data_IF_501361222122
#
_entry.id   IF_501361222122
#
_cell.length_a   1.000
_cell.length_b   1.000
_cell.length_c   1.000
_cell.angle_alpha   90.00
_cell.angle_beta   90.00
_cell.angle_gamma   90.00
#
_symmetry.space_group_name_H-M   'P 1'
#
loop_
_entity.id
_entity.type
_entity.pdbx_description
1 polymer ?
#
# COMPACT_ATOMS: atom_id res chain seq x y z
N UNK A 1 -15.18 -16.88 29.59
CA UNK A 1 -14.28 -16.46 30.75
C UNK A 1 -12.78 -16.70 29.43
N UNK A 2 -12.44 -15.42 29.14
CA UNK A 2 -11.45 -15.46 28.19
C UNK A 2 -10.32 -16.37 28.50
N UNK A 3 -9.71 -17.39 27.19
CA UNK A 3 -8.64 -17.70 27.59
C UNK A 3 -7.87 -16.63 26.37
N UNK A 4 -7.52 -15.69 26.31
CA UNK A 4 -7.21 -14.78 25.03
C UNK A 4 -5.31 -15.33 25.73
N UNK A 5 -4.58 -16.31 25.52
CA UNK A 5 -3.51 -16.33 26.07
C UNK A 5 -3.22 -15.79 24.84
N UNK A 6 -1.88 -15.23 24.92
CA UNK A 6 -0.58 -14.56 24.10
C UNK A 6 -0.28 -15.66 22.79
N UNK A 7 -1.26 -15.74 21.73
CA UNK A 7 -1.02 -16.40 20.95
C UNK A 7 -0.15 -16.11 19.94
N UNK A 8 0.88 -16.71 20.04
CA UNK A 8 2.27 -16.42 19.59
C UNK A 8 1.89 -16.08 17.50
N UNK A 9 2.66 -15.39 16.92
CA UNK A 9 2.37 -14.93 15.72
C UNK A 9 2.64 -16.12 14.84
N UNK A 10 1.80 -17.18 13.71
CA UNK A 10 1.79 -18.10 13.20
C UNK A 10 1.52 -17.69 11.92
N UNK A 11 2.26 -17.61 11.01
CA UNK A 11 2.54 -17.78 9.60
C UNK A 11 1.95 -18.26 9.01
N UNK A 12 0.62 -18.29 8.17
CA UNK A 12 0.68 -19.14 6.94
C UNK A 12 1.05 -18.93 5.25
N UNK A 13 1.86 -19.78 4.52
CA UNK A 13 2.34 -19.43 3.15
C UNK A 13 2.00 -20.45 2.58
N UNK A 14 2.24 -20.49 1.28
CA UNK A 14 1.81 -21.79 -0.17
C UNK A 14 2.14 -22.84 0.72
N UNK A 15 2.86 -23.58 1.44
CA UNK A 15 3.17 -24.62 2.09
C UNK A 15 1.61 -25.15 2.79
N UNK A 16 0.68 -24.33 3.40
CA UNK A 16 -0.24 -24.51 4.07
C UNK A 16 -1.42 -23.97 2.93
N UNK A 17 -1.66 -23.26 1.94
CA UNK A 17 -2.34 -22.95 0.68
C UNK A 17 -3.49 -23.93 0.49
N UNK A 18 -2.92 -25.14 0.19
CA UNK A 18 -3.98 -26.11 -0.35
C UNK A 18 -5.43 -26.93 0.76
N UNK A 19 -4.89 -26.89 2.50
CA UNK A 19 -5.38 -26.55 3.62
C UNK A 19 -6.46 -25.92 3.38
N UNK A 20 -6.18 -24.22 3.60
CA UNK A 20 -7.10 -23.38 3.23
C UNK A 20 -7.74 -23.52 2.27
N UNK A 21 -7.30 -23.92 0.99
CA UNK A 21 -8.28 -23.93 -0.13
C UNK A 21 -9.90 -24.77 0.23
N UNK A 22 -9.41 -26.10 0.69
CA UNK A 22 -9.97 -27.11 1.08
C UNK A 22 -11.26 -26.36 1.88
N UNK A 23 -10.77 -25.31 3.08
CA UNK A 23 -11.62 -24.59 3.97
C UNK A 23 -12.64 -23.83 3.30
N UNK A 24 -12.39 -23.36 2.26
CA UNK A 24 -12.72 -22.56 1.61
C UNK A 24 -13.96 -22.99 0.10
N UNK A 25 -13.75 -24.98 0.61
CA UNK A 25 -14.60 -25.62 -0.48
C UNK A 25 -14.30 -25.59 -2.00
N UNK A 26 -13.22 -25.41 -2.19
CA UNK A 26 -12.53 -25.14 -3.76
C UNK A 26 -12.41 -26.60 -4.08
N UNK A 27 -12.81 -27.24 -5.36
CA UNK A 27 -12.41 -28.65 -6.09
C UNK A 27 -11.08 -28.68 -6.47
N UNK A 28 -10.83 -29.77 -6.34
CA UNK A 28 -9.33 -30.26 -6.98
C UNK A 28 -8.68 -29.08 -7.62
N UNK A 29 -9.47 -29.02 -9.26
CA UNK A 29 -8.99 -28.14 -10.21
C UNK A 29 -9.26 -26.75 -10.07
N UNK A 30 -9.98 -26.42 -9.04
CA UNK A 30 -10.28 -24.67 -8.45
C UNK A 30 -8.88 -24.70 -7.98
N UNK A 31 -8.54 -25.68 -6.80
CA UNK A 31 -6.96 -25.99 -6.30
C UNK A 31 -5.61 -25.40 -6.94
N UNK A 32 -6.01 -26.46 -7.63
CA UNK A 32 -4.96 -25.96 -8.59
C UNK A 32 -4.83 -24.94 -9.17
N UNK A 33 -5.37 -24.26 -10.16
CA UNK A 33 -5.18 -22.70 -10.73
C UNK A 33 -5.29 -22.30 -9.56
N UNK A 34 -5.62 -21.88 -8.33
CA UNK A 34 -5.14 -21.29 -7.61
C UNK A 34 -3.39 -20.81 -6.55
N UNK A 35 -2.83 -22.20 -6.94
CA UNK A 35 -1.70 -22.70 -6.58
C UNK A 35 -1.08 -22.33 -7.95
N UNK A 36 -1.28 -22.09 -9.25
CA UNK A 36 -0.83 -21.83 -10.22
C UNK A 36 -0.70 -20.31 -10.33
N UNK A 37 -1.13 -19.92 -9.79
CA UNK A 37 -1.55 -18.44 -9.33
C UNK A 37 0.03 -17.71 -8.54
N UNK A 38 -0.51 -19.12 -7.19
CA UNK A 38 0.21 -18.22 -6.26
C UNK A 38 1.60 -18.85 -6.55
N UNK A 39 2.37 -19.73 -7.85
CA UNK A 39 3.78 -19.51 -8.44
C UNK A 39 4.14 -18.39 -8.75
N UNK A 40 3.50 -17.30 -9.24
CA UNK A 40 3.68 -16.03 -9.52
C UNK A 40 3.85 -15.01 -8.56
N UNK A 41 2.39 -14.78 -7.83
CA UNK A 41 2.68 -13.91 -7.05
C UNK A 41 2.58 -14.45 -5.28
N UNK A 42 3.13 -14.22 -4.59
CA UNK A 42 3.57 -14.30 -3.36
C UNK A 42 2.32 -14.27 -2.03
N UNK A 43 2.11 -15.67 -1.22
CA UNK A 43 1.17 -16.10 -0.74
C UNK A 43 1.56 -15.95 1.07
N UNK A 44 1.13 -15.20 1.78
CA UNK A 44 1.38 -14.91 3.30
C UNK A 44 -0.02 -14.44 4.27
N UNK A 45 -0.31 -15.06 5.18
CA UNK A 45 -1.09 -14.88 5.92
C UNK A 45 -1.28 -15.39 7.14
N UNK A 46 -2.00 -15.35 8.05
CA UNK A 46 -1.96 -15.88 9.76
C UNK A 46 -3.10 -15.91 10.50
N UNK A 47 -3.03 -16.37 11.38
CA UNK A 47 -3.94 -17.11 12.28
C UNK A 47 -5.49 -16.31 12.47
N UNK A 48 -5.01 -15.18 13.06
CA UNK A 48 -5.74 -13.92 13.48
C UNK A 48 -6.32 -13.23 11.50
N UNK A 49 -5.90 -13.10 10.65
CA UNK A 49 -6.84 -12.85 9.78
C UNK A 49 -7.60 -14.21 9.10
N UNK A 50 -7.05 -15.63 9.16
CA UNK A 50 -7.76 -16.67 8.98
C UNK A 50 -8.74 -16.99 9.65
N UNK A 51 -9.00 -17.06 11.09
CA UNK A 51 -9.72 -17.17 12.23
C UNK A 51 -10.88 -16.41 12.16
N UNK A 52 -10.42 -14.66 12.74
CA UNK A 52 -10.92 -13.70 12.88
C UNK A 52 -11.64 -12.68 11.65
N UNK A 53 -11.40 -12.74 10.57
CA UNK A 53 -11.51 -11.94 9.60
C UNK A 53 -11.94 -12.02 8.73
N UNK A 54 -11.97 -13.99 8.07
CA UNK A 54 -12.72 -14.73 7.17
C UNK A 54 -13.85 -15.40 7.22
N UNK A 55 -14.93 -14.67 6.64
CA UNK A 55 -16.11 -16.01 6.59
C UNK A 55 -15.96 -16.45 5.59
N UNK A 56 -15.62 -18.20 6.03
CA UNK A 56 -15.48 -18.61 5.43
C UNK A 56 -16.80 -19.72 4.45
N UNK A 57 -17.99 -19.08 5.01
CA UNK A 57 -19.09 -19.56 4.37
C UNK A 57 -19.46 -18.43 3.14
N UNK A 58 -18.75 -17.34 3.35
CA UNK A 58 -18.64 -16.57 1.87
C UNK A 58 -17.59 -16.71 0.68
N UNK A 59 -16.68 -17.41 1.24
CA UNK A 59 -15.45 -17.73 0.83
C UNK A 59 -15.58 -18.27 -0.57
N UNK A 60 -14.74 -18.39 -1.75
CA UNK A 60 -14.24 -17.72 -2.26
C UNK A 60 -14.26 -15.89 -2.59
N UNK A 61 -16.06 -15.43 -2.12
CA UNK A 61 -16.25 -14.26 -2.42
C UNK A 61 -15.88 -13.23 -1.11
N UNK A 62 -15.94 -13.89 -0.13
CA UNK A 62 -15.56 -13.02 0.87
C UNK A 62 -14.30 -12.26 0.99
N UNK A 63 -14.41 -10.69 1.25
CA UNK A 63 -13.96 -9.55 0.81
C UNK A 63 -12.36 -9.41 1.18
N UNK A 64 -11.96 -10.54 2.42
CA UNK A 64 -11.15 -10.45 2.81
C UNK A 64 -10.47 -11.84 2.19
N UNK A 65 -11.29 -12.58 2.09
CA UNK A 65 -10.26 -13.20 1.43
C UNK A 65 -9.62 -13.41 -0.16
N UNK A 66 -11.00 -12.71 -0.91
CA UNK A 66 -10.26 -12.15 -1.95
C UNK A 66 -8.93 -11.16 -1.81
N UNK A 67 -8.68 -10.20 -0.87
CA UNK A 67 -7.77 -9.12 0.08
C UNK A 67 -6.72 -9.82 0.39
N UNK A 68 -6.81 -11.25 0.81
CA UNK A 68 -5.21 -11.79 1.31
C UNK A 68 -5.04 -13.51 0.03
N UNK A 69 -5.83 -14.03 -0.62
CA UNK A 69 -5.64 -15.25 -1.04
C UNK A 69 -5.78 -14.76 -2.89
N UNK A 70 -4.48 -15.76 -3.08
CA UNK A 70 -4.69 -16.04 -4.58
C UNK A 70 -5.89 -16.68 -5.42
N UNK A 71 -6.61 -16.11 -5.98
CA UNK A 71 -7.74 -16.59 -7.39
C UNK A 71 -7.41 -16.62 -8.59
N UNK A 72 -7.73 -17.47 -9.15
CA UNK A 72 -7.53 -18.06 -10.29
C UNK A 72 -7.76 -16.92 -11.38
N UNK A 73 -8.36 -16.15 -11.67
CA UNK A 73 -8.69 -15.13 -12.40
C UNK A 73 -8.27 -13.65 -11.94
N UNK A 74 -6.92 -13.40 -10.92
CA UNK A 74 -5.90 -12.65 -11.10
C UNK A 74 -4.84 -12.55 -12.14
N UNK A 75 -4.76 -13.69 -13.31
CA UNK A 75 -4.05 -13.59 -14.32
C UNK A 75 -4.38 -13.78 -15.31
N UNK A 76 -3.75 -13.65 -16.68
CA UNK A 76 -4.69 -14.33 -17.94
C UNK A 76 -4.66 -15.69 -17.44
N UNK A 77 -6.00 -15.80 -18.20
CA UNK A 77 -6.13 -17.66 -18.01
C UNK A 77 -5.55 -18.23 -18.85
N UNK A 78 -4.99 -18.18 -20.27
CA UNK A 78 -3.69 -18.95 -20.52
C UNK A 78 -2.32 -19.21 -19.90
N UNK A 79 -2.04 -17.70 -18.64
CA UNK A 79 -1.04 -18.31 -18.13
C UNK A 79 -0.74 -19.24 -16.99
N UNK A 80 -2.33 -18.84 -16.38
CA UNK A 80 -2.76 -19.91 -15.33
C UNK A 80 -2.74 -21.64 -15.63
N UNK A 81 -3.45 -21.69 -17.04
CA UNK A 81 -3.42 -22.90 -17.55
C UNK A 81 -2.16 -23.42 -17.81
N UNK A 82 -1.41 -22.93 -18.56
CA UNK A 82 0.15 -23.22 -18.62
C UNK A 82 1.44 -23.81 -17.12
N UNK A 83 0.87 -22.73 -16.33
CA UNK A 83 1.52 -23.28 -14.98
C UNK A 83 0.46 -24.02 -14.07
N UNK A 84 -0.81 -24.13 -14.45
CA UNK A 84 -1.42 -25.53 -14.05
C UNK A 84 -1.08 -26.68 -14.51
N UNK A 85 -1.23 -26.97 -15.63
CA UNK A 85 -0.19 -28.00 -16.45
C UNK A 85 1.07 -28.59 -16.20
N UNK A 86 2.31 -27.67 -15.83
CA UNK A 86 3.28 -27.64 -15.62
C UNK A 86 3.28 -28.57 -13.65
N UNK A 87 2.32 -27.96 -12.74
CA UNK A 87 2.02 -28.01 -11.75
C UNK A 87 1.71 -29.78 -11.73
N UNK A 88 0.38 -29.91 -12.54
CA UNK A 88 0.27 -31.41 -12.55
C UNK A 88 1.12 -32.26 -13.44
N UNK A 89 1.93 -31.76 -14.03
CA UNK A 89 2.95 -32.40 -14.81
C UNK A 89 4.20 -33.21 -13.49
N UNK A 90 4.07 -32.77 -12.46
CA UNK A 90 5.38 -32.24 -11.46
C UNK A 90 6.89 -31.87 -12.42
N UNK A 91 6.73 -30.70 -13.05
CA UNK A 91 7.82 -30.17 -13.60
C UNK A 91 8.66 -29.68 -12.80
N UNK A 92 10.14 -30.07 -13.21
CA UNK A 92 11.32 -29.41 -12.31
C UNK A 92 10.85 -27.85 -11.82
N UNK A 93 11.79 -27.55 -10.58
CA UNK A 93 11.16 -26.06 -10.24
C UNK A 93 11.66 -25.03 -10.60
N UNK A 94 12.80 -25.28 -11.67
CA UNK A 94 13.28 -24.69 -12.25
C UNK A 94 12.40 -24.36 -13.79
N UNK A 95 11.92 -24.99 -14.12
CA UNK A 95 11.07 -24.92 -15.26
C UNK A 95 9.49 -24.36 -14.58
N UNK A 96 8.87 -24.37 -13.69
CA UNK A 96 8.39 -23.92 -13.50
C UNK A 96 8.50 -22.21 -13.19
N UNK A 97 9.58 -21.97 -12.13
CA UNK A 97 10.03 -20.57 -11.96
C UNK A 97 10.14 -19.68 -13.42
N UNK A 98 10.98 -20.77 -14.47
CA UNK A 98 11.16 -19.67 -15.41
C UNK A 98 9.92 -19.19 -16.46
N UNK A 99 8.89 -20.17 -16.18
CA UNK A 99 7.28 -19.83 -16.42
C UNK A 99 6.83 -18.33 -15.87
N UNK A 100 6.80 -18.70 -14.14
CA UNK A 100 6.58 -17.58 -13.77
C UNK A 100 7.27 -16.47 -13.37
N UNK A 101 8.23 -16.23 -13.99
CA UNK A 101 9.06 -15.18 -13.89
C UNK A 101 9.08 -14.64 -15.51
N UNK A 102 8.45 -15.38 -16.64
CA UNK A 102 8.06 -14.96 -18.07
C UNK A 102 6.49 -13.59 -18.04
N UNK A 103 5.38 -14.34 -17.01
CA UNK A 103 4.63 -13.82 -16.16
C UNK A 103 4.82 -12.46 -15.11
N UNK A 104 5.31 -12.94 -14.25
CA UNK A 104 6.16 -11.55 -13.53
C UNK A 104 6.29 -10.55 -14.48
N UNK A 105 7.18 -10.73 -15.48
CA UNK A 105 8.00 -9.61 -16.44
C UNK A 105 6.85 -8.81 -17.10
N UNK A 106 5.63 -9.20 -17.16
CA UNK A 106 4.86 -8.44 -17.77
C UNK A 106 3.58 -7.36 -16.64
N UNK A 107 4.03 -8.15 -15.53
CA UNK A 107 2.92 -7.14 -14.15
C UNK A 107 3.76 -5.73 -13.46
N UNK A 108 4.06 -5.05 -14.66
CA UNK A 108 4.79 -4.09 -14.51
C UNK A 108 5.62 -4.10 -13.00
N UNK A 109 6.73 -4.74 -12.78
CA UNK A 109 7.14 -4.83 -11.07
C UNK A 109 7.46 -3.36 -10.77
N UNK A 110 8.02 -2.59 -10.80
CA UNK A 110 8.91 -1.14 -10.65
C UNK A 110 7.69 0.09 -11.10
N UNK A 111 6.49 0.05 -10.62
CA UNK A 111 5.72 0.82 -11.38
C UNK A 111 5.98 2.69 -11.11
N UNK A 112 5.74 3.22 -11.97
CA UNK A 112 6.72 5.05 -11.36
C UNK A 112 8.09 5.11 -11.34
N UNK A 113 8.96 5.00 -12.03
CA UNK A 113 10.38 4.76 -12.30
C UNK A 113 11.01 4.62 -10.98
N UNK A 114 10.03 3.59 -9.88
CA UNK A 114 10.50 4.11 -8.30
C UNK A 114 12.19 3.50 -8.24
N UNK A 115 12.81 2.76 -9.34
CA UNK A 115 14.43 2.25 -8.85
C UNK A 115 15.04 3.86 -9.66
N UNK A 116 14.99 4.17 -11.04
CA UNK A 116 15.56 4.91 -11.92
C UNK A 116 15.30 6.74 -11.50
N UNK A 117 14.46 6.80 -10.87
CA UNK A 117 14.00 8.33 -10.55
C UNK A 117 13.83 8.99 -9.38
N UNK A 118 13.49 7.86 -8.59
CA UNK A 118 13.51 8.48 -6.73
C UNK A 118 14.64 7.94 -6.07
N UNK A 119 15.82 7.54 -6.74
CA UNK A 119 16.60 6.70 -5.41
C UNK A 119 17.61 7.99 -5.82
N UNK A 120 17.90 8.70 -4.64
CA UNK A 120 18.28 9.95 -4.36
C UNK A 120 20.20 9.26 -4.24
N UNK A 121 20.90 10.30 -4.24
CA UNK A 121 22.63 10.11 -3.82
C UNK A 121 23.15 11.03 -3.45
N UNK A 122 23.82 10.56 -2.12
CA UNK A 122 25.29 11.28 -1.82
C UNK A 122 26.45 11.42 -3.42
N UNK A 123 26.51 12.66 -3.35
CA UNK A 123 27.99 12.62 -4.49
C UNK A 123 27.48 12.22 -5.90
N UNK A 124 28.26 11.23 -6.31
CA UNK A 124 27.32 10.41 -7.35
C UNK A 124 27.06 8.75 -6.99
N UNK A 125 27.12 8.67 -5.47
CA UNK A 125 26.74 7.21 -5.04
C UNK A 125 25.07 7.04 -4.73
N UNK A 126 24.66 6.15 -5.06
CA UNK A 126 23.33 6.02 -4.40
C UNK A 126 22.95 5.65 -3.13
N UNK A 127 21.69 6.14 -2.67
CA UNK A 127 21.46 5.66 -1.02
C UNK A 127 20.54 4.39 -1.32
N UNK A 128 20.69 3.37 -1.31
CA UNK A 128 20.12 2.13 -1.44
C UNK A 128 18.75 1.95 -0.51
N UNK A 129 18.06 1.30 -0.62
CA UNK A 129 16.55 1.49 0.21
C UNK A 129 15.66 2.79 0.44
N UNK A 130 16.02 3.99 -0.19
CA UNK A 130 15.49 5.05 -0.05
C UNK A 130 14.89 5.88 -1.28
N UNK A 131 13.63 6.56 -1.29
CA UNK A 131 13.42 7.39 -2.16
C UNK A 131 13.17 8.96 -2.07
N UNK A 132 13.57 9.26 -2.76
CA UNK A 132 12.91 10.64 -1.94
C UNK A 132 12.79 11.62 -3.63
N UNK A 133 11.01 11.88 -4.12
CA UNK A 133 10.33 12.19 -4.91
C UNK A 133 9.92 13.53 -4.56
N UNK A 134 9.84 14.29 -3.52
CA UNK A 134 9.07 15.29 -2.85
C UNK A 134 10.08 15.74 -2.02
N UNK A 135 10.17 17.25 -2.04
CA UNK A 135 11.16 17.67 -1.76
C UNK A 135 10.97 17.48 0.00
N UNK A 136 9.95 17.37 0.36
CA UNK A 136 9.66 17.58 2.04
C UNK A 136 9.43 16.36 2.98
N UNK A 137 9.84 14.91 1.48
CA UNK A 137 9.05 13.94 2.59
C UNK A 137 10.51 12.88 1.64
N UNK A 138 11.06 12.19 2.79
CA UNK A 138 11.91 10.86 1.98
C UNK A 138 11.34 9.34 2.81
N UNK A 139 11.13 8.55 1.73
CA UNK A 139 10.84 7.20 2.19
C UNK A 139 12.23 6.59 2.00
N UNK A 140 12.15 5.57 3.65
CA UNK A 140 13.72 4.73 4.07
C UNK A 140 12.38 3.52 4.16
N UNK A 141 13.04 2.26 3.40
CA UNK A 141 12.86 0.72 3.49
C UNK A 141 13.72 0.15 4.16
N UNK A 142 13.20 -0.12 5.51
CA UNK A 142 14.10 -1.17 6.48
C UNK A 142 14.07 -2.47 5.60
N UNK A 143 15.33 -2.77 6.15
CA UNK A 143 16.06 -4.50 5.05
C UNK A 143 15.09 -5.57 5.98
N UNK A 144 14.61 -5.17 7.64
CA UNK A 144 14.23 -6.23 8.43
C UNK A 144 12.57 -6.19 8.37
N UNK A 145 11.90 -4.88 7.84
CA UNK A 145 10.48 -4.51 7.59
C UNK A 145 10.42 -4.75 6.16
N UNK A 146 10.80 -5.83 5.10
CA UNK A 146 10.32 -6.30 3.78
C UNK A 146 9.46 -7.83 3.35
N UNK A 147 8.75 -7.39 4.69
CA UNK A 147 7.59 -8.80 4.97
C UNK A 147 6.81 -8.09 5.47
N UNK A 148 5.60 -8.35 5.30
CA UNK A 148 4.11 -8.51 6.03
C UNK A 148 3.56 -9.52 6.61
N UNK A 149 2.62 -9.26 7.59
CA UNK A 149 1.73 -9.82 9.02
C UNK A 149 0.83 -10.92 7.61
N UNK A 150 0.47 -10.46 6.45
CA UNK A 150 -0.26 -10.95 5.52
C UNK A 150 0.02 -10.12 3.81
N UNK A 151 0.34 -10.79 2.92
CA UNK A 151 0.11 -10.32 1.74
C UNK A 151 -0.63 -9.80 1.35
N UNK A 152 -1.26 -8.50 0.78
CA UNK A 152 -2.33 -8.16 0.23
C UNK A 152 -2.13 -8.56 -1.38
N UNK A 153 -3.45 -9.01 -1.59
CA UNK A 153 -3.39 -9.51 -3.16
C UNK A 153 -2.81 -8.07 -4.17
N UNK A 154 -3.21 -6.81 -3.96
CA UNK A 154 -3.88 -5.90 -5.02
C UNK A 154 -2.19 -4.90 -4.13
N UNK A 155 -1.28 -5.95 -3.89
CA UNK A 155 0.38 -5.25 -3.15
C UNK A 155 0.67 -4.58 -4.90
N UNK A 156 0.83 -3.70 -4.28
CA UNK A 156 1.97 -2.55 -5.92
C UNK A 156 3.40 -2.95 -5.24
N UNK A 157 3.91 -3.46 -4.16
CA UNK A 157 5.35 -3.81 -3.81
C UNK A 157 5.30 -5.17 -3.85
N UNK A 158 4.15 -6.18 -4.92
CA UNK A 158 4.50 -7.49 -4.29
C UNK A 158 6.02 -8.19 -4.88
N UNK A 159 6.79 -7.27 -6.16
CA UNK A 159 8.07 -7.82 -6.53
C UNK A 159 8.56 -7.86 -5.27
N UNK A 160 8.92 -7.15 -4.32
CA UNK A 160 9.52 -7.41 -3.00
C UNK A 160 10.03 -8.94 -2.41
N UNK A 161 8.28 -9.43 -2.99
CA UNK A 161 8.19 -11.00 -1.98
C UNK A 161 8.60 -12.06 -2.60
N UNK A 162 8.69 -11.85 -3.82
CA UNK A 162 9.13 -12.96 -5.03
C UNK A 162 10.34 -13.56 -4.83
N UNK A 163 11.54 -13.43 -3.83
CA UNK A 163 12.83 -14.12 -3.59
C UNK A 163 13.86 -13.71 -4.47
N UNK A 164 13.53 -12.80 -5.21
CA UNK A 164 14.45 -12.18 -6.11
C UNK A 164 15.45 -10.91 -5.69
N UNK A 165 16.11 -10.99 -5.51
CA UNK A 165 17.35 -10.39 -5.07
C UNK A 165 17.41 -8.91 -5.71
N UNK A 166 17.64 -8.84 -7.18
CA UNK A 166 17.58 -7.68 -7.82
C UNK A 166 16.39 -6.82 -7.80
N UNK A 167 15.30 -7.14 -7.00
CA UNK A 167 13.77 -6.61 -7.21
C UNK A 167 14.04 -5.77 -5.45
N UNK A 168 14.75 -6.52 -4.88
CA UNK A 168 14.54 -5.96 -3.24
C UNK A 168 15.47 -4.37 -3.14
N UNK A 169 14.15 -3.57 -2.67
CA UNK A 169 14.44 -2.22 -2.61
C UNK A 169 15.03 -2.03 -0.94
N UNK A 170 15.81 -2.18 -0.25
CA UNK A 170 15.83 -1.85 0.90
C UNK A 170 17.43 -1.78 2.06
N UNK A 171 17.45 -1.10 2.88
CA UNK A 171 18.94 -0.76 3.26
C UNK A 171 18.70 -1.12 5.07
N UNK A 172 20.23 -1.52 5.67
CA UNK A 172 20.17 -1.15 7.26
C UNK A 172 21.22 -0.07 7.49
N UNK A 173 21.09 0.29 6.62
CA UNK A 173 22.25 1.83 7.19
C UNK A 173 21.60 3.31 7.32
N UNK A 174 20.44 2.85 8.42
CA UNK A 174 20.14 4.58 8.83
C UNK A 174 21.21 5.72 8.94
N UNK A 175 22.28 5.58 9.40
CA UNK A 175 23.68 6.60 9.29
C UNK A 175 23.40 7.24 8.06
N UNK A 176 23.36 6.60 6.90
CA UNK A 176 23.51 7.08 5.40
C UNK A 176 21.61 7.66 5.48
N UNK A 177 20.44 7.49 5.66
CA UNK A 177 19.53 7.87 5.72
C UNK A 177 19.93 9.50 6.15
N UNK A 178 20.60 9.70 7.79
CA UNK A 178 20.60 10.51 9.03
C UNK A 178 21.57 11.46 8.14
N UNK A 179 22.66 11.36 7.36
CA UNK A 179 23.80 11.90 6.99
C UNK A 179 22.69 12.75 5.86
N UNK A 180 21.92 11.91 4.94
CA UNK A 180 21.45 12.26 3.49
C UNK A 180 20.57 13.46 4.17
N UNK A 181 19.69 13.10 4.67
CA UNK A 181 18.38 13.83 5.63
C UNK A 181 19.09 15.57 5.83
N UNK A 182 20.45 15.32 6.87
CA UNK A 182 21.05 16.79 7.29
C UNK A 182 21.51 17.44 6.32
N UNK A 183 21.75 16.54 4.85
CA UNK A 183 22.68 17.64 3.88
C UNK A 183 21.35 18.00 3.15
N UNK A 184 19.52 18.07 3.41
CA UNK A 184 18.42 18.41 2.68
C UNK A 184 17.31 18.94 4.11
N UNK A 185 18.16 20.07 4.26
CA UNK A 185 17.07 21.01 5.40
C UNK A 185 15.66 21.77 4.62
N UNK A 186 15.43 20.88 3.40
CA UNK A 186 13.91 20.89 3.13
C UNK A 186 12.98 19.57 3.60
N UNK A 187 13.79 18.57 3.46
CA UNK A 187 13.43 17.25 4.30
C UNK A 187 12.95 17.41 5.30
N UNK A 188 11.48 17.49 5.74
CA UNK A 188 10.78 17.32 7.42
C UNK A 188 10.30 16.68 7.52
N UNK A 189 9.79 15.14 6.38
CA UNK A 189 9.39 14.67 7.13
C UNK A 189 10.13 12.60 6.77
N UNK A 190 10.30 12.06 7.37
CA UNK A 190 10.53 10.69 6.86
C UNK A 190 9.72 9.66 7.08
N UNK A 191 9.27 8.94 6.18
CA UNK A 191 8.53 7.82 6.26
C UNK A 191 8.84 6.40 6.15
N UNK A 192 9.17 5.80 7.31
CA UNK A 192 9.65 3.94 7.11
C UNK A 192 8.37 3.22 6.40
N UNK A 193 8.82 2.29 5.50
CA UNK A 193 7.81 1.87 4.74
C UNK A 193 8.79 0.39 4.03
N UNK A 194 7.63 -0.06 2.92
CA UNK A 194 8.53 -0.97 2.02
C UNK A 194 7.23 -2.64 1.98
N UNK A 195 7.77 -3.66 2.64
CA UNK A 195 6.98 -4.28 3.23
C UNK A 195 5.61 -3.74 4.12
N UNK A 196 5.96 -3.97 5.50
CA UNK A 196 5.24 -3.62 6.63
C UNK A 196 6.47 -3.22 7.93
N UNK A 197 6.79 -2.09 8.14
CA UNK A 197 8.03 -1.68 9.04
C UNK A 197 7.18 -2.77 10.69
N UNK A 198 5.94 -2.70 11.08
CA UNK A 198 5.45 -3.03 12.17
C UNK A 198 6.13 -4.44 12.26
N UNK A 199 6.44 -5.22 11.60
CA UNK A 199 6.71 -6.70 11.56
C UNK A 199 8.16 -7.06 12.10
N UNK A 200 8.80 -5.79 12.30
CA UNK A 200 10.16 -5.58 13.16
C UNK A 200 9.40 -5.69 14.97
N UNK A 201 10.22 -6.31 15.93
CA UNK A 201 10.44 -6.13 17.18
C UNK A 201 11.09 -4.94 17.40
N UNK A 202 10.40 -4.85 18.44
CA UNK A 202 10.90 -3.05 19.01
C UNK A 202 12.19 -2.95 19.26
N UNK A 203 13.05 -3.57 19.54
CA UNK A 203 14.33 -3.03 19.44
C UNK A 203 14.84 -3.48 17.72
N UNK A 204 14.45 -3.94 16.78
CA UNK A 204 14.74 -3.58 15.64
C UNK A 204 14.52 -1.61 14.72
N UNK A 205 13.11 -1.77 15.04
CA UNK A 205 12.34 -0.55 15.31
C UNK A 205 13.35 0.87 15.69
N UNK A 206 13.41 0.39 16.78
CA UNK A 206 14.18 1.50 17.77
C UNK A 206 15.52 2.24 16.89
N UNK A 207 16.40 0.85 16.64
CA UNK A 207 17.55 1.43 15.73
C UNK A 207 17.49 2.29 14.36
N UNK A 208 15.87 2.24 13.79
CA UNK A 208 15.69 3.11 12.98
C UNK A 208 15.07 4.62 12.84
N UNK A 209 14.46 4.51 14.10
CA UNK A 209 14.02 5.36 14.75
C UNK A 209 14.53 6.80 15.95
N UNK A 210 15.38 6.19 16.66
CA UNK A 210 16.07 6.66 17.59
C UNK A 210 17.36 7.85 16.96
N UNK A 211 17.85 7.52 15.97
CA UNK A 211 18.81 8.44 15.40
C UNK A 211 17.81 9.50 14.70
N UNK A 212 16.99 9.61 14.29
CA UNK A 212 16.24 10.60 13.72
C UNK A 212 15.40 11.29 14.71
N UNK A 213 15.92 11.00 16.30
CA UNK A 213 15.32 12.17 16.92
C UNK A 213 15.95 13.25 17.23
N UNK A 214 17.32 13.05 16.90
CA UNK A 214 18.07 14.32 17.22
C UNK A 214 18.28 14.83 15.72
N UNK A 215 17.54 15.13 14.38
CA UNK A 215 17.27 15.46 13.07
C UNK A 215 16.35 16.78 13.71
N UNK A 216 16.92 17.76 13.99
CA UNK A 216 16.45 19.39 13.98
C UNK A 216 15.14 19.51 13.31
N UNK A 217 15.59 19.57 11.92
CA UNK A 217 14.61 19.95 10.92
C UNK A 217 13.39 19.20 10.99
N UNK A 218 14.07 17.90 11.11
CA UNK A 218 12.24 17.02 11.48
C UNK A 218 11.38 17.38 12.23
N UNK A 219 10.34 17.57 11.23
CA UNK A 219 8.68 17.44 12.09
C UNK A 219 8.14 16.51 12.33
N UNK A 220 8.14 15.28 11.52
CA UNK A 220 7.78 13.96 11.53
C UNK A 220 8.25 13.06 10.59
N UNK A 221 8.14 11.67 11.73
CA UNK A 221 8.15 10.31 11.63
C UNK A 221 7.19 9.53 11.38
N UNK A 222 7.06 9.30 10.15
CA UNK A 222 5.97 8.33 9.65
C UNK A 222 5.85 6.84 9.53
N UNK A 223 5.06 5.75 9.91
CA UNK A 223 5.26 4.63 9.55
C UNK A 223 3.84 4.14 9.21
N UNK A 224 4.36 3.75 7.83
CA UNK A 224 3.45 3.09 6.88
C UNK A 224 3.26 1.47 6.50
N UNK A 225 1.72 0.85 7.41
CA UNK A 225 1.87 -0.45 7.80
C UNK A 225 0.51 -0.36 7.99
N UNK A 226 -0.23 -2.32 7.60
CA UNK A 226 -1.36 -2.09 7.56
C UNK A 226 -1.66 -3.39 8.93
N UNK A 227 -0.32 -3.10 9.61
CA UNK A 227 -0.17 -4.52 11.39
C UNK A 227 -1.60 -4.21 12.13
N UNK A 228 -2.04 -2.91 12.18
CA UNK A 228 -3.34 -2.59 12.73
C UNK A 228 -4.50 -3.35 11.94
N UNK A 229 -4.62 -3.63 10.93
CA UNK A 229 -5.54 -4.38 10.41
C UNK A 229 -4.95 -6.12 10.39
N UNK A 230 -4.10 -6.99 10.42
CA UNK A 230 -2.98 -7.75 10.20
C UNK A 230 -2.92 -8.58 11.43
N UNK A 231 -2.90 -7.83 12.10
CA UNK A 231 -1.85 -8.30 13.50
C UNK A 231 -2.64 -7.18 14.63
N UNK A 232 -3.14 -6.69 15.26
CA UNK A 232 -3.87 -5.83 16.34
C UNK A 232 -2.66 -6.15 17.31
N UNK A 233 -2.93 -7.60 17.53
CA UNK A 233 -1.93 -8.28 18.41
C UNK A 233 -0.12 -7.28 18.77
N UNK A 234 -0.12 -6.99 17.69
CA UNK A 234 1.97 -6.38 17.56
C UNK A 234 1.74 -5.03 18.67
N UNK A 235 0.10 -4.33 18.55
CA UNK A 235 0.57 -3.11 19.96
C UNK A 235 -0.53 -3.48 21.17
N UNK A 236 -1.11 -5.20 21.34
CA UNK A 236 -1.63 -5.37 22.28
C UNK A 236 -0.85 -6.29 23.48
N UNK A 237 -0.72 -7.44 22.82
CA UNK A 237 -0.74 -8.87 23.53
C UNK A 237 1.18 -9.63 23.08
N UNK A 238 1.70 -8.76 21.95
CA UNK A 238 3.02 -9.27 21.61
C UNK A 238 3.87 -8.96 22.78
N UNK A 239 5.12 -9.97 22.96
CA UNK A 239 6.18 -9.50 24.19
C UNK A 239 6.31 -8.21 24.51
N UNK A 240 6.72 -7.43 22.95
CA UNK A 240 7.44 -6.41 23.02
C UNK A 240 6.49 -5.19 22.70
N UNK A 241 4.33 -5.28 22.72
CA UNK A 241 3.90 -4.55 22.72
C UNK A 241 4.00 -3.09 23.35
N UNK A 242 4.59 -3.02 24.67
CA UNK A 242 5.09 -2.40 25.45
C UNK A 242 6.32 -1.32 25.32
N UNK A 243 7.37 -1.97 25.23
CA UNK A 243 8.44 -1.12 24.47
C UNK A 243 8.01 -0.61 23.52
N UNK A 244 7.17 -0.90 22.25
CA UNK A 244 7.18 -0.47 21.07
C UNK A 244 5.88 0.95 21.27
N UNK A 245 5.20 0.64 22.20
CA UNK A 245 4.31 1.81 22.34
C UNK A 245 5.09 2.67 23.42
N UNK A 246 6.45 2.51 24.36
CA UNK A 246 7.23 3.62 24.82
C UNK A 246 8.51 4.45 23.66
N UNK A 247 8.14 3.35 22.81
CA UNK A 247 9.09 4.20 21.98
C UNK A 247 8.86 5.34 20.61
N UNK A 248 6.82 4.78 20.88
CA UNK A 248 6.05 6.01 20.32
C UNK A 248 5.98 7.24 21.16
N UNK A 249 5.92 7.05 22.53
CA UNK A 249 6.03 8.04 23.43
C UNK A 249 7.81 9.45 23.37
N UNK A 250 8.45 8.12 23.21
CA UNK A 250 9.39 8.88 22.93
C UNK A 250 9.68 9.93 21.14
N UNK A 251 8.78 9.25 20.67
CA UNK A 251 9.55 10.23 19.61
C UNK A 251 8.37 11.96 19.37
N UNK A 252 6.95 11.11 20.35
CA UNK A 252 6.48 12.28 20.56
C UNK A 252 7.25 13.43 22.09
N UNK A 253 7.77 13.09 22.66
CA UNK A 253 8.25 13.58 23.84
C UNK A 253 9.43 14.16 23.13
N UNK A 254 10.34 13.70 22.28
CA UNK A 254 11.20 14.37 21.20
C UNK A 254 10.72 15.60 20.66
N UNK A 255 9.45 16.06 20.58
CA UNK A 255 9.12 17.35 19.64
C UNK A 255 8.29 17.03 18.37
N UNK A 256 8.43 15.69 17.78
CA UNK A 256 7.99 15.25 16.66
C UNK A 256 6.73 14.40 16.39
N UNK A 257 6.35 14.52 15.36
CA UNK A 257 4.60 14.22 15.08
C UNK A 257 4.89 13.28 14.88
N UNK A 258 4.66 11.76 15.21
CA UNK A 258 4.68 10.29 15.32
C UNK A 258 3.43 9.94 14.46
N UNK A 259 3.58 10.08 12.74
CA UNK A 259 2.29 9.68 11.94
C UNK A 259 2.19 8.16 11.46
N UNK A 260 1.55 7.91 12.44
CA UNK A 260 0.63 6.19 12.01
C UNK A 260 0.06 5.94 10.93
N UNK A 261 0.51 5.57 9.71
CA UNK A 261 -0.20 5.69 8.31
C UNK A 261 -0.81 4.24 8.38
N UNK A 262 -1.95 4.03 9.11
CA UNK A 262 -2.99 2.93 9.04
C UNK A 262 -3.20 2.50 7.54
N UNK A 263 -3.26 0.66 7.65
CA UNK A 263 -4.29 0.69 6.13
C UNK A 263 -5.32 -0.10 5.83
N UNK A 264 -6.24 0.40 5.78
CA UNK A 264 -7.98 -0.56 6.11
C UNK A 264 -8.46 -0.31 4.85
N UNK A 265 -8.82 -1.33 4.35
CA UNK A 265 -8.93 -1.66 2.80
C UNK A 265 -11.16 -2.56 2.69
N UNK A 266 -11.32 -2.87 4.22
CA UNK A 266 -12.67 -3.05 4.20
C UNK A 266 -12.87 -2.44 5.97
N UNK A 267 -14.59 -2.27 6.54
CA UNK A 267 -14.86 -2.18 7.44
C UNK A 267 -15.09 -3.43 8.29
N UNK A 268 -14.57 -4.65 7.60
CA UNK A 268 -14.33 -6.17 8.90
C UNK A 268 -12.89 -5.91 9.28
N UNK A 269 -11.86 -5.34 9.06
CA UNK A 269 -10.94 -5.26 9.45
C UNK A 269 -11.22 -4.25 10.67
N UNK A 270 -11.89 -3.71 10.71
CA UNK A 270 -12.37 -2.45 11.85
C UNK A 270 -13.10 -3.14 13.08
N UNK A 271 -13.69 -4.49 12.91
CA UNK A 271 -14.83 -4.97 13.65
C UNK A 271 -14.08 -5.70 15.28
N UNK A 272 -12.64 -5.70 15.04
CA UNK A 272 -12.14 -6.69 16.24
C UNK A 272 -12.34 -5.70 17.52
N UNK A 273 -12.56 -5.64 18.13
CA UNK A 273 -12.26 -5.09 19.57
C UNK A 273 -10.72 -5.31 19.73
N UNK A 274 -9.68 -5.88 19.75
CA UNK A 274 -8.40 -6.28 19.28
C UNK A 274 -8.24 -4.76 18.95
N UNK A 275 -8.27 -4.46 17.67
CA UNK A 275 -8.30 -2.98 17.01
C UNK A 275 -8.26 -2.00 17.53
N UNK A 276 -9.47 -1.94 18.29
CA UNK A 276 -9.77 -0.69 19.28
C UNK A 276 -9.32 -0.80 20.21
N UNK A 277 -8.84 -1.55 20.96
CA UNK A 277 -7.34 -1.24 21.85
C UNK A 277 -6.29 -1.07 21.74
N UNK A 278 -5.51 -1.69 20.45
CA UNK A 278 -4.40 -0.96 19.61
C UNK A 278 -4.51 0.08 19.46
N UNK A 279 -5.76 0.42 19.04
CA UNK A 279 -5.90 2.09 18.33
C UNK A 279 -6.23 3.45 19.83
N UNK A 280 -6.74 2.76 20.70
CA UNK A 280 -6.47 3.76 21.90
C UNK A 280 -5.02 3.53 22.28
N UNK A 281 -4.54 2.31 22.50
CA UNK A 281 -2.88 2.67 22.79
C UNK A 281 -2.11 3.11 22.19
N UNK A 282 -2.16 3.33 20.81
CA UNK A 282 -1.40 4.05 20.03
C UNK A 282 -1.47 5.46 19.82
N UNK A 283 -3.23 5.80 20.12
CA UNK A 283 -3.65 7.48 20.41
C UNK A 283 -2.68 7.86 21.60
N UNK A 284 -3.16 7.07 22.46
CA UNK A 284 -2.72 6.90 24.20
C UNK A 284 -0.96 7.62 24.29
N UNK A 285 -0.53 7.06 23.40
CA UNK A 285 1.38 7.51 22.83
C UNK A 285 1.31 9.09 22.67
N UNK A 286 0.20 10.10 22.26
CA UNK A 286 0.08 11.07 21.79
C UNK A 286 0.59 10.85 19.98
N UNK A 287 0.60 9.71 19.67
CA UNK A 287 0.56 9.44 18.18
C UNK A 287 -0.67 10.10 17.43
N UNK A 288 -0.55 10.10 16.25
CA UNK A 288 -1.36 9.89 15.20
C UNK A 288 -1.94 9.31 14.53
N UNK A 289 -2.75 8.69 14.59
CA UNK A 289 -3.13 7.38 13.22
C UNK A 289 -3.71 8.03 12.06
N UNK A 290 -3.00 7.75 11.14
CA UNK A 290 -3.74 8.37 9.27
C UNK A 290 -4.24 7.40 8.92
N UNK A 291 -5.55 6.88 8.02
CA UNK A 291 -5.97 5.28 7.32
C UNK A 291 -5.67 6.41 5.96
N UNK A 292 -5.29 5.23 5.44
CA UNK A 292 -5.34 5.13 4.03
C UNK A 292 -5.58 3.72 3.20
N UNK A 293 -6.06 3.48 2.31
CA UNK A 293 -6.23 2.21 1.08
C UNK A 293 -6.40 2.57 -0.20
N UNK A 294 -6.30 1.91 -1.08
CA UNK A 294 -6.95 1.87 -2.65
C UNK A 294 -8.44 1.42 -2.51
N UNK A 295 -8.72 2.02 -3.79
CA UNK A 295 -10.23 1.48 -4.24
C UNK A 295 -9.73 0.35 -4.83
N UNK A 296 -10.68 -1.05 -4.55
CA UNK A 296 -9.86 -2.27 -5.01
C UNK A 296 -11.41 -2.90 -5.57
N UNK A 297 -11.59 -3.14 -6.45
CA UNK A 297 -12.77 -3.81 -7.47
C UNK A 297 -12.93 -5.37 -6.64
N UNK A 298 -14.38 -5.29 -6.47
CA UNK A 298 -14.86 -6.91 -5.85
C UNK A 298 -15.22 -6.50 -4.45
N UNK A 299 -14.30 -5.55 -3.61
CA UNK A 299 -13.78 -5.98 -2.33
C UNK A 299 -14.10 -4.51 -1.58
N UNK A 300 -14.01 -2.96 -2.03
CA UNK A 300 -14.53 -1.47 -1.60
C UNK A 300 -14.62 -1.03 -2.57
N UNK A 301 -15.41 -1.36 -3.79
CA UNK A 301 -15.57 -0.73 -4.94
C UNK A 301 -17.38 -0.16 -4.56
N UNK A 302 -17.10 0.12 -3.20
CA UNK A 302 -18.62 0.88 -2.82
C UNK A 302 -18.85 2.19 -1.82
N UNK A 303 -20.05 2.69 -2.20
CA UNK A 303 -19.70 4.38 -1.63
C UNK A 303 -19.76 4.27 -0.44
N UNK A 304 -20.50 2.92 0.41
CA UNK A 304 -21.23 2.75 1.18
C UNK A 304 -20.18 2.14 2.16
N UNK A 305 -19.26 1.32 1.96
CA UNK A 305 -17.87 0.57 2.16
C UNK A 305 -17.42 1.70 2.56
N UNK A 306 -16.99 2.84 1.63
CA UNK A 306 -15.80 3.72 2.54
C UNK A 306 -16.43 4.65 3.03
N UNK A 307 -17.99 5.19 2.90
CA UNK A 307 -18.30 6.05 3.72
C UNK A 307 -18.48 5.78 5.38
N UNK A 308 -18.64 4.10 5.32
CA UNK A 308 -18.65 3.24 6.86
C UNK A 308 -17.63 2.91 7.42
N UNK A 309 -16.35 3.43 6.48
CA UNK A 309 -14.96 2.86 7.04
C UNK A 309 -14.50 4.35 7.82
N UNK A 310 -14.46 5.51 6.83
CA UNK A 310 -14.57 6.82 7.28
C UNK A 310 -15.17 7.56 8.37
N UNK A 311 -15.95 6.73 8.70
CA UNK A 311 -16.99 7.39 9.96
C UNK A 311 -16.41 6.49 11.25
N UNK A 312 -16.13 4.64 10.94
CA UNK A 312 -15.55 4.05 11.67
C UNK A 312 -14.23 4.18 12.47
N UNK A 313 -13.75 4.85 11.71
CA UNK A 313 -12.42 5.40 11.34
C UNK A 313 -12.02 7.17 12.73
N UNK A 314 -12.92 7.45 12.43
CA UNK A 314 -13.36 8.67 12.83
C UNK A 314 -13.74 8.41 14.38
N UNK A 315 -14.51 8.18 14.73
CA UNK A 315 -15.53 7.48 15.57
C UNK A 315 -14.07 6.47 16.67
N UNK A 316 -13.22 5.89 16.21
CA UNK A 316 -12.23 5.67 16.85
C UNK A 316 -10.76 6.76 17.17
N UNK A 317 -10.82 7.76 16.76
CA UNK A 317 -9.63 8.61 17.01
C UNK A 317 -8.96 8.64 15.58
N UNK A 318 -9.15 7.75 14.79
CA UNK A 318 -8.10 8.35 13.14
C UNK A 318 -8.92 9.01 12.24
N UNK A 319 -7.82 9.57 11.30
CA UNK A 319 -8.12 10.61 10.43
C UNK A 319 -8.41 9.92 8.98
N UNK A 320 -8.91 10.02 8.29
CA UNK A 320 -9.32 9.60 7.29
C UNK A 320 -8.38 10.16 5.92
N UNK A 321 -7.37 10.00 5.22
CA UNK A 321 -6.32 10.17 4.76
C UNK A 321 -6.56 10.46 3.22
N UNK A 322 -5.95 8.92 2.87
CA UNK A 322 -6.68 9.32 1.53
C UNK A 322 -6.94 7.73 0.62
N UNK A 323 -7.56 8.21 -0.41
CA UNK A 323 -8.24 7.31 -1.19
C UNK A 323 -7.16 7.03 -2.67
N UNK A 324 -7.20 6.00 -2.37
CA UNK A 324 -5.71 5.66 -3.64
C UNK A 324 -7.09 5.20 -4.91
N UNK A 325 -6.26 5.35 -5.99
CA UNK A 325 -6.73 4.39 -7.43
C UNK A 325 -5.73 3.33 -7.41
N UNK A 326 -5.86 2.35 -7.33
CA UNK A 326 -5.06 0.75 -8.06
C UNK A 326 -3.68 1.45 -8.43
N UNK A 327 -2.65 0.31 -8.47
CA UNK A 327 -1.48 0.95 -9.48
C UNK A 327 -1.35 0.19 -10.52
N UNK A 328 -0.94 0.76 -11.18
CA UNK A 328 -0.23 0.05 -12.86
C UNK A 328 0.51 -1.21 -12.41
N UNK A 329 0.31 -2.26 -11.79
CA UNK A 329 1.27 -3.46 -11.61
C UNK A 329 0.90 -4.34 -10.74
N UNK A 330 1.38 -5.37 -10.90
CA UNK A 330 0.94 -6.67 -10.56
C UNK A 330 -0.59 -7.59 -11.33
N UNK A 331 -1.73 -7.78 -10.31
CA UNK A 331 -2.98 -8.04 -10.81
C UNK A 331 -4.10 -6.83 -11.17
N UNK A 332 -3.45 -5.85 -12.03
CA UNK A 332 -4.38 -4.28 -11.82
C UNK A 332 -5.78 -4.84 -12.68
N UNK A 333 -5.63 -5.48 -13.68
CA UNK A 333 -6.94 -5.90 -14.93
C UNK A 333 -7.94 -6.13 -13.65
N UNK A 334 -7.34 -7.08 -13.07
CA UNK A 334 -8.59 -7.56 -11.73
C UNK A 334 -9.15 -6.82 -10.93
N UNK A 335 -8.18 -5.81 -10.21
CA UNK A 335 -8.36 -4.99 -9.19
C UNK A 335 -9.04 -3.75 -9.18
N UNK A 336 -8.81 -2.93 -10.85
CA UNK A 336 -8.59 -1.64 -11.30
C UNK A 336 -10.20 -1.39 -11.22
N UNK A 337 -10.65 -0.21 -10.83
CA UNK A 337 -12.16 0.60 -11.09
C UNK A 337 -11.61 1.63 -12.24
N UNK A 338 -12.53 2.12 -13.21
CA UNK A 338 -12.42 2.85 -13.82
C UNK A 338 -12.44 4.26 -13.61
N UNK A 339 -11.42 5.23 -13.74
CA UNK A 339 -11.11 6.38 -13.20
C UNK A 339 -12.59 7.41 -12.68
N UNK A 340 -13.90 7.24 -13.83
CA UNK A 340 -15.07 7.73 -13.41
C UNK A 340 -15.52 7.23 -12.66
N UNK A 341 -15.73 6.02 -12.37
CA UNK A 341 -16.59 5.23 -11.58
C UNK A 341 -15.75 5.11 -9.77
N UNK A 342 -14.47 5.38 -9.84
CA UNK A 342 -13.64 5.57 -8.80
C UNK A 342 -14.16 7.03 -8.20
N UNK A 343 -14.12 7.96 -9.40
CA UNK A 343 -14.52 9.13 -8.64
C UNK A 343 -16.14 9.17 -8.26
N UNK A 344 -16.93 8.40 -9.08
CA UNK A 344 -18.31 8.14 -8.21
C UNK A 344 -18.57 7.24 -7.15
N UNK A 345 -17.65 6.50 -6.53
CA UNK A 345 -17.86 5.87 -5.88
C UNK A 345 -17.45 6.82 -4.40
N UNK A 346 -16.63 7.93 -5.00
CA UNK A 346 -15.48 8.57 -4.04
C UNK A 346 -16.82 9.70 -3.68
N UNK A 347 -17.32 10.51 -4.53
CA UNK A 347 -17.99 11.56 -4.68
C UNK A 347 -19.55 11.06 -3.70
N UNK A 348 -19.96 9.91 -3.77
CA UNK A 348 -20.99 9.39 -3.07
C UNK A 348 -20.91 9.33 -1.57
N UNK A 349 -19.71 8.86 -1.26
CA UNK A 349 -19.29 8.11 0.12
C UNK A 349 -18.44 9.55 0.42
N UNK A 350 -17.98 10.63 0.10
CA UNK A 350 -17.88 11.88 0.64
C UNK A 350 -19.09 12.91 0.87
N UNK A 351 -20.49 13.04 0.25
CA UNK A 351 -21.18 13.35 0.04
C UNK A 351 -22.05 12.98 1.66
N UNK A 352 -21.69 11.32 1.88
CA UNK A 352 -22.37 11.08 2.61
C UNK A 352 -21.64 10.98 4.41
N UNK A 353 -20.49 11.89 4.82
CA UNK A 353 -20.05 12.37 6.03
C UNK A 353 -20.20 13.29 6.50
N UNK A 354 -19.39 13.76 7.69
CA UNK A 354 -19.46 14.79 7.95
C UNK A 354 -17.91 15.52 7.92
N UNK A 355 -17.97 16.73 7.59
CA UNK A 355 -16.28 17.40 7.84
C UNK A 355 -15.40 17.19 8.03
N UNK A 356 -15.42 16.27 9.14
CA UNK A 356 -14.47 15.27 9.88
C UNK A 356 -13.46 14.25 9.39
N UNK A 357 -14.62 13.16 8.45
CA UNK A 357 -14.51 12.75 7.37
C UNK A 357 -14.50 13.04 6.55
N UNK A 358 -13.98 14.13 6.32
CA UNK A 358 -13.72 14.91 4.34
C UNK A 358 -12.35 15.83 4.75
N UNK A 359 -11.61 15.01 5.40
CA UNK A 359 -9.92 15.51 5.76
C UNK A 359 -9.45 14.20 4.86
N UNK A 360 -9.93 13.07 3.92
CA UNK A 360 -9.39 12.11 2.70
C UNK A 360 -9.55 12.96 1.83
N UNK A 361 -8.28 12.43 1.03
CA UNK A 361 -8.18 12.59 -1.05
C UNK A 361 -8.27 11.72 -1.64
N UNK A 362 -9.24 11.85 -2.28
CA UNK A 362 -9.26 11.34 -3.23
C UNK A 362 -10.04 11.03 -4.46
N UNK A 363 -10.38 9.84 -5.35
CA UNK A 363 -9.33 9.54 -5.39
C UNK A 363 -8.12 9.77 -6.27
N UNK A 364 -6.81 9.47 -5.89
CA UNK A 364 -6.05 10.02 -6.20
C UNK A 364 -4.86 8.63 -6.94
N UNK A 365 -4.27 9.04 -7.87
CA UNK A 365 -3.04 8.14 -8.36
C UNK A 365 -1.92 8.52 -7.87
N UNK A 366 -1.15 7.44 -7.73
CA UNK A 366 0.75 8.01 -7.26
C UNK A 366 1.21 7.71 -8.22
N UNK A 367 1.22 8.09 -9.71
CA UNK A 367 2.10 8.18 -10.45
C UNK A 367 3.02 9.14 -11.08
N UNK A 368 4.42 8.76 -11.99
CA UNK A 368 5.25 9.49 -12.35
C UNK A 368 5.19 10.83 -11.83
N UNK A 369 4.99 11.77 -12.33
CA UNK A 369 5.08 12.70 -11.98
C UNK A 369 4.27 13.69 -10.78
N UNK A 370 3.99 12.81 -9.67
CA UNK A 370 3.02 13.41 -8.69
C UNK A 370 2.11 12.29 -8.16
N UNK A 371 1.02 12.89 -7.17
CA UNK A 371 -0.12 12.37 -6.91
C UNK A 371 -1.09 13.06 -7.56
N UNK A 372 -2.15 12.23 -8.64
CA UNK A 372 -2.68 13.21 -9.43
C UNK A 372 -4.12 12.76 -8.34
N UNK A 373 -5.25 13.67 -8.90
CA UNK A 373 -6.76 13.54 -7.88
C UNK A 373 -6.95 13.99 -9.38
N UNK A 374 -8.54 13.00 -9.28
CA UNK A 374 -9.54 13.01 -10.23
C UNK A 374 -10.57 13.67 -9.35
N UNK A 375 -10.63 15.11 -10.10
CA UNK A 375 -11.95 16.19 -9.26
C UNK A 375 -13.02 16.23 -9.72
N UNK A 376 -12.98 15.11 -10.79
CA UNK A 376 -14.66 14.92 -11.48
C UNK A 376 -14.68 14.56 -12.84
N UNK A 377 -16.08 14.76 -13.42
CA UNK A 377 -16.21 14.69 -14.82
C UNK A 377 -17.10 15.84 -14.90
N UNK A 378 -16.86 16.72 -15.83
CA UNK A 378 -17.91 17.59 -16.18
C UNK A 378 -17.80 17.54 -18.19
N UNK A 379 -18.78 18.36 -18.54
CA UNK A 379 -18.98 18.85 -20.05
C UNK A 379 -17.86 20.43 -20.38
N UNK A 380 -17.87 20.42 -20.95
CA UNK A 380 -16.28 21.68 -21.67
C UNK A 380 -16.61 21.58 -22.89
N UNK A 381 -17.65 22.91 -23.28
CA UNK A 381 -17.72 22.90 -24.73
C UNK A 381 -18.45 22.16 -25.33
N UNK A 382 -19.43 21.14 -25.00
CA UNK A 382 -20.12 20.22 -25.52
C UNK A 382 -18.93 18.75 -25.36
N UNK A 383 -17.52 18.93 -24.81
CA UNK A 383 -16.61 17.68 -25.22
C UNK A 383 -16.95 17.54 -23.56
N UNK A 384 -16.97 16.25 -23.00
CA UNK A 384 -16.99 15.33 -21.82
C UNK A 384 -15.22 15.06 -21.74
N UNK A 385 -15.36 15.66 -20.44
CA UNK A 385 -13.44 15.46 -19.80
C UNK A 385 -13.33 15.37 -18.25
N UNK A 386 -12.17 14.65 -17.92
CA UNK A 386 -11.95 14.80 -16.73
C UNK A 386 -11.55 16.06 -16.46
N UNK A 387 -11.82 16.74 -14.99
CA UNK A 387 -10.75 17.70 -14.31
C UNK A 387 -9.91 16.62 -13.32
N UNK A 388 -8.72 17.32 -13.56
CA UNK A 388 -7.48 16.34 -12.63
C UNK A 388 -6.44 17.31 -12.15
N UNK A 389 -6.00 17.71 -10.46
CA UNK A 389 -4.98 18.12 -10.28
C UNK A 389 -3.74 17.27 -9.41
N UNK A 390 -2.73 17.99 -9.32
CA UNK A 390 -2.17 17.35 -8.71
C UNK A 390 -1.58 17.92 -7.32
N UNK A 391 -2.18 16.89 -6.50
CA UNK A 391 -2.09 17.26 -5.05
C UNK A 391 -0.58 17.16 -4.44
N UNK A 392 0.20 16.71 -5.11
CA UNK A 392 1.57 17.02 -4.61
C UNK A 392 2.76 16.43 -5.84
N UNK A 393 3.48 17.29 -6.88
CA UNK A 393 4.23 16.87 -7.55
C UNK A 393 5.42 17.42 -7.15
N UNK A 394 6.57 16.32 -8.32
CA UNK A 394 8.13 16.35 -8.60
C UNK A 394 8.41 17.76 -8.71
N UNK A 395 7.62 18.86 -9.55
CA UNK A 395 7.51 20.41 -10.18
C UNK A 395 6.67 20.54 -9.01
N UNK A 396 6.97 21.42 -7.62
CA UNK A 396 6.18 21.74 -6.83
C UNK A 396 5.68 23.00 -7.44
N UNK A 397 5.71 23.58 -8.58
CA UNK A 397 4.93 24.53 -9.41
C UNK A 397 3.68 23.82 -10.04
N UNK A 398 3.59 22.97 -10.25
CA UNK A 398 2.27 21.86 -10.35
C UNK A 398 1.67 21.97 -10.02
N UNK A 399 1.33 21.85 -8.37
CA UNK A 399 0.65 21.26 -7.54
C UNK A 399 -0.59 22.87 -6.79
N UNK A 400 -1.77 22.22 -7.20
CA UNK A 400 -2.96 22.32 -7.48
C UNK A 400 -3.45 23.33 -8.81
N UNK A 401 -2.65 22.90 -9.83
CA UNK A 401 -2.76 23.32 -10.88
C UNK A 401 -3.92 22.53 -11.59
N UNK A 402 -4.82 22.45 -12.24
CA UNK A 402 -5.82 22.09 -12.80
C UNK A 402 -5.75 21.87 -14.12
N UNK A 403 -5.46 20.32 -14.75
CA UNK A 403 -5.71 20.58 -16.19
C UNK A 403 -6.74 18.79 -16.39
N UNK A 404 -7.27 19.31 -17.89
CA UNK A 404 -8.28 18.42 -18.57
C UNK A 404 -7.51 16.98 -19.33
N UNK A 405 -8.60 16.05 -19.01
CA UNK A 405 -8.13 14.75 -19.99
C UNK A 405 -9.40 14.60 -21.02
N UNK A 406 -9.60 14.47 -22.21
CA UNK A 406 -10.66 13.88 -22.71
C UNK A 406 -10.96 12.55 -21.86
N UNK A 407 -12.80 11.97 -22.15
CA UNK A 407 -13.00 11.30 -21.15
C UNK A 407 -13.02 10.09 -22.11
N UNK A 408 -12.52 9.20 -21.19
CA UNK A 408 -12.50 7.77 -21.17
C UNK A 408 -13.13 6.51 -20.47
N UNK A 409 -14.14 6.16 -20.56
CA UNK A 409 -14.88 5.12 -19.29
C UNK A 409 -14.03 4.20 -19.01
N UNK A 410 -12.91 4.28 -19.99
CA UNK A 410 -12.09 2.23 -19.68
C UNK A 410 -10.78 2.94 -18.88
N UNK A 411 -10.27 4.06 -19.14
CA UNK A 411 -8.92 4.81 -18.43
C UNK A 411 -9.34 4.52 -17.03
N UNK A 412 -8.36 3.31 -16.42
CA UNK A 412 -8.38 2.93 -14.91
C UNK A 412 -7.17 3.95 -14.18
N UNK A 413 -6.16 4.56 -15.42
CA UNK A 413 -4.72 4.55 -14.74
C UNK A 413 -4.30 6.42 -15.78
N UNK A 414 -3.31 6.82 -14.90
CA UNK A 414 -2.95 8.39 -16.06
C UNK A 414 -2.77 8.46 -17.28
N UNK A 415 -2.04 7.37 -17.48
CA UNK A 415 -1.19 6.11 -18.97
C UNK A 415 -2.06 6.55 -19.90
N UNK A 416 -3.29 6.13 -19.83
CA UNK A 416 -4.35 5.87 -20.29
C UNK A 416 -5.17 7.11 -20.97
N UNK A 417 -5.04 8.34 -20.33
CA UNK A 417 -5.12 9.93 -20.28
C UNK A 417 -4.71 10.33 -21.49
N UNK A 418 -5.30 11.16 -22.45
CA UNK A 418 -4.83 11.78 -23.17
C UNK A 418 -5.49 13.27 -22.90
N UNK A 419 -4.67 14.35 -22.98
CA UNK A 419 -5.08 15.96 -22.95
C UNK A 419 -6.55 16.35 -23.49
N UNK A 420 -7.03 17.20 -23.13
CA UNK A 420 -8.51 17.40 -23.67
C UNK A 420 -8.36 18.57 -24.87
N UNK A 421 -7.32 19.85 -24.32
CA UNK A 421 -7.37 21.03 -24.85
C UNK A 421 -5.91 21.81 -25.03
N UNK A 422 -4.98 20.74 -24.57
CA UNK A 422 -3.31 20.75 -25.48
C UNK A 422 -2.79 19.40 -25.75
N UNK A 423 -1.84 20.14 -26.40
CA UNK A 423 -1.05 18.83 -26.98
C UNK A 423 -0.33 17.60 -26.25
N UNK A 424 -0.17 18.81 -24.89
CA UNK A 424 0.47 17.95 -23.69
C UNK A 424 -0.04 17.80 -22.71
N UNK A 425 -0.06 17.49 -21.91
CA UNK A 425 -0.19 17.60 -19.74
C UNK A 425 1.08 18.28 -19.52
N UNK A 426 0.86 19.18 -18.61
CA UNK A 426 1.70 19.95 -17.72
C UNK A 426 2.93 19.77 -17.10
N UNK A 427 2.79 18.07 -17.28
CA UNK A 427 3.96 17.73 -16.45
C UNK A 427 4.91 16.78 -17.50
N UNK A 428 4.68 17.00 -18.87
CA UNK A 428 5.38 16.18 -20.03
C UNK A 428 6.24 17.29 -20.93
N UNK A 429 6.89 18.28 -19.83
CA UNK A 429 7.69 19.65 -19.96
C UNK A 429 8.77 18.35 -20.80
N UNK A 430 9.39 18.46 -21.63
CA UNK A 430 10.84 18.09 -22.75
C UNK A 430 11.82 18.32 -21.16
N UNK A 431 11.90 17.16 -20.57
CA UNK A 431 13.47 16.81 -19.61
C UNK A 431 14.08 18.17 -19.45
N UNK A 432 13.52 19.07 -18.84
CA UNK A 432 14.19 19.97 -18.20
C UNK A 432 15.19 19.48 -16.75
N UNK A 433 15.81 19.31 -16.67
CA UNK A 433 16.70 18.48 -15.72
C UNK A 433 17.01 19.94 -14.49
N UNK A 434 16.15 20.03 -13.97
CA UNK A 434 16.37 20.92 -12.62
C UNK A 434 16.64 19.30 -11.89
N UNK A 435 17.71 18.68 -12.07
CA UNK A 435 18.75 18.02 -11.23
C UNK A 435 18.61 19.27 -9.32
N UNK A 436 17.86 18.41 -8.46
CA UNK A 436 17.86 18.54 -6.95
C UNK A 436 19.51 18.01 -6.78
N UNK A 437 20.36 18.73 -7.20
CA UNK A 437 21.74 19.01 -7.00
C UNK A 437 22.12 20.09 -7.04
N UNK A 438 22.70 21.03 -5.39
CA UNK A 438 23.26 21.74 -5.03
C UNK A 438 23.38 21.69 -3.32
#
# INVERSE_FOLDING_TARGET
MNQAGTRRFRAYTSKHLDELLLRAGLSEEERLKVRAVATVLPFRTNAYVVDELIDWSAAPDDPIYRLVFPLADMLPAADVARLADLLKAEAPTAELNAEANKVRAQLNPHPAGQMELNVPRIGREPVPGMQHKYPETVLFFPKQGQTCHAYCTYCFRWAQFVGDADLKFASDDIDQLVAYVRQHPEVTSVLLTGGDPMIMGESVLKRYIEPLLEVEQLESIRIGTKSLAYWPQRFTTDPDADDTLRLFEQVVAAGKNLAFMAHFSHLRELDSPLVESAVERILGTGATIRTQAPLIRSINDDPAIWSGMWKRQLRMGMIPYYMFVERDTGPQDYFAVPLADAYEVFREAYASVSGLCRTVRGPSMSATPGKVCVDGVTEIAGQKVFVLHLIQARDPSLVGRPFFAQYDPQAVWLTDLRPAFADRFPFETGVATARLSA
#
